data_IF_936040921890
#
_entry.id   IF_936040921890
#
_cell.length_a   1.000
_cell.length_b   1.000
_cell.length_c   1.000
_cell.angle_alpha   90.00
_cell.angle_beta   90.00
_cell.angle_gamma   90.00
#
_symmetry.space_group_name_H-M   'P 1'
#
loop_
_entity.id
_entity.type
_entity.pdbx_description
1 polymer ?
#
# COMPACT_ATOMS: atom_id res chain seq x y z
N UNK A 1 -21.31 35.52 -52.00
CA UNK A 1 -21.47 35.01 -50.50
C UNK A 1 -21.47 33.72 -51.04
N UNK A 2 -20.39 32.67 -50.37
CA UNK A 2 -20.04 32.79 -49.42
C UNK A 2 -18.86 31.91 -49.30
N UNK A 3 -17.54 32.20 -49.52
CA UNK A 3 -16.70 31.49 -49.55
C UNK A 3 -16.20 30.53 -48.21
N UNK A 4 -16.65 29.08 -48.20
CA UNK A 4 -16.59 28.29 -47.37
C UNK A 4 -14.64 27.51 -47.35
N UNK A 5 -14.03 28.21 -47.06
CA UNK A 5 -12.49 27.60 -46.82
C UNK A 5 -12.49 26.53 -45.92
N UNK A 6 -12.38 25.08 -46.28
CA UNK A 6 -11.79 24.37 -45.58
C UNK A 6 -10.60 24.80 -44.64
N UNK A 7 -11.09 24.64 -43.66
CA UNK A 7 -9.88 24.86 -42.57
C UNK A 7 -9.83 23.50 -41.73
N UNK A 8 -9.09 22.27 -41.79
CA UNK A 8 -8.91 20.93 -41.24
C UNK A 8 -8.21 21.78 -40.82
N UNK A 9 -8.80 22.22 -39.49
CA UNK A 9 -7.53 22.54 -38.24
C UNK A 9 -7.33 20.61 -37.27
N UNK A 10 -6.13 20.68 -37.83
CA UNK A 10 -5.57 19.14 -37.09
C UNK A 10 -5.33 19.84 -35.50
N UNK A 11 -5.86 19.65 -35.00
CA UNK A 11 -5.19 19.61 -33.27
C UNK A 11 -4.51 18.19 -32.97
N UNK A 12 -3.21 18.74 -32.66
CA UNK A 12 -2.25 17.85 -32.39
C UNK A 12 -2.37 17.86 -30.74
N UNK A 13 -3.61 17.25 -29.85
CA UNK A 13 -3.29 17.49 -28.24
C UNK A 13 -2.64 16.02 -28.22
N UNK A 14 -1.01 16.87 -28.21
CA UNK A 14 -0.11 15.09 -27.27
C UNK A 14 -0.44 14.76 -26.28
N UNK A 15 -0.64 13.34 -26.65
CA UNK A 15 -1.27 12.69 -25.09
C UNK A 15 -0.19 12.73 -24.41
N UNK A 16 -0.01 13.75 -23.20
CA UNK A 16 1.08 13.66 -21.66
C UNK A 16 0.72 12.56 -21.53
N UNK A 17 1.20 11.51 -21.48
CA UNK A 17 1.82 10.20 -20.50
C UNK A 17 2.17 10.74 -19.95
N UNK A 18 1.74 11.40 -18.56
CA UNK A 18 2.08 11.12 -17.07
C UNK A 18 2.40 10.14 -16.92
N UNK A 19 3.35 9.52 -17.03
CA UNK A 19 4.39 8.56 -16.07
C UNK A 19 4.48 9.19 -14.68
N UNK A 20 3.88 9.02 -13.99
CA UNK A 20 3.62 9.67 -12.56
C UNK A 20 4.60 8.31 -12.31
N UNK A 21 5.79 8.17 -11.92
CA UNK A 21 6.41 7.85 -11.16
C UNK A 21 5.89 7.87 -9.78
N UNK A 22 5.47 6.67 -9.14
CA UNK A 22 4.36 6.70 -7.92
C UNK A 22 5.54 6.99 -6.67
N UNK A 23 5.97 8.19 -6.71
CA UNK A 23 6.05 8.45 -5.12
C UNK A 23 4.41 9.18 -4.51
N UNK A 24 4.55 7.98 -3.88
CA UNK A 24 3.37 7.78 -2.61
C UNK A 24 3.33 9.10 -1.61
N UNK A 25 2.58 9.87 -1.82
CA UNK A 25 2.68 11.20 -0.76
C UNK A 25 3.22 10.67 0.24
N UNK A 26 3.99 11.88 0.62
CA UNK A 26 4.85 11.91 1.62
C UNK A 26 4.16 11.05 2.96
N UNK A 27 3.99 9.65 3.20
CA UNK A 27 3.20 8.79 4.52
C UNK A 27 4.34 9.21 5.42
N UNK A 28 4.14 9.49 6.33
CA UNK A 28 4.33 9.51 7.79
C UNK A 28 3.75 8.16 9.06
N UNK A 29 4.39 7.51 9.47
CA UNK A 29 3.73 6.23 10.39
C UNK A 29 5.24 6.19 11.23
N UNK A 30 4.81 6.22 12.58
CA UNK A 30 5.98 5.77 13.71
C UNK A 30 7.37 7.21 13.75
N UNK A 31 6.52 8.18 13.46
CA UNK A 31 7.97 9.25 13.46
C UNK A 31 8.78 9.35 12.66
N UNK A 32 8.52 8.33 11.34
CA UNK A 32 9.35 8.56 10.17
C UNK A 32 8.47 8.71 9.24
N UNK A 33 9.25 9.97 8.26
CA UNK A 33 9.09 9.59 7.07
C UNK A 33 9.04 8.53 5.62
N UNK A 34 8.10 8.22 4.82
CA UNK A 34 8.56 6.97 3.90
C UNK A 34 9.10 5.61 4.69
N UNK A 35 8.08 5.25 5.45
CA UNK A 35 8.23 4.31 6.46
C UNK A 35 8.69 3.02 5.79
N UNK A 36 8.29 2.68 4.50
CA UNK A 36 8.96 1.61 3.70
C UNK A 36 10.54 1.70 3.56
N UNK A 37 11.27 2.45 3.06
CA UNK A 37 12.82 2.74 3.34
C UNK A 37 13.42 3.63 4.97
N UNK A 38 12.73 3.80 5.73
CA UNK A 38 13.15 4.17 6.72
C UNK A 38 12.68 3.81 8.18
N UNK A 39 11.99 2.55 8.79
CA UNK A 39 11.59 1.52 9.42
C UNK A 39 12.49 0.79 8.64
N UNK A 40 13.33 0.12 9.56
CA UNK A 40 14.89 -1.08 9.38
C UNK A 40 13.81 -2.34 9.19
N UNK A 41 12.90 -2.78 9.96
CA UNK A 41 12.22 -4.05 10.14
C UNK A 41 11.14 -4.07 8.76
N UNK A 42 10.93 -3.11 7.96
CA UNK A 42 9.60 -3.05 7.37
C UNK A 42 10.25 -3.26 6.20
N UNK A 43 11.44 -2.14 6.18
CA UNK A 43 12.59 -2.55 4.86
C UNK A 43 13.26 -4.24 4.73
N UNK A 44 13.54 -4.73 6.01
CA UNK A 44 14.40 -6.13 5.68
C UNK A 44 13.10 -7.03 5.19
N UNK A 45 11.46 -6.73 5.14
CA UNK A 45 10.15 -7.76 4.99
C UNK A 45 10.37 -7.42 3.50
N UNK A 46 10.49 -6.08 2.74
CA UNK A 46 10.39 -6.17 1.58
C UNK A 46 11.69 -6.90 0.93
N UNK A 47 12.93 -6.27 1.44
CA UNK A 47 14.14 -6.40 0.81
C UNK A 47 13.99 -8.52 0.69
N UNK A 48 13.48 -8.73 1.76
CA UNK A 48 13.38 -10.38 1.66
C UNK A 48 12.67 -10.83 0.57
N UNK A 49 10.91 -9.81 0.59
CA UNK A 49 10.27 -10.66 -0.74
C UNK A 49 10.83 -10.26 -1.96
N UNK A 50 11.79 -8.80 -1.87
CA UNK A 50 12.92 -9.09 -3.78
C UNK A 50 13.42 -10.35 -3.64
N UNK A 51 14.47 -10.47 -2.83
CA UNK A 51 15.27 -11.75 -2.71
C UNK A 51 14.59 -13.33 -2.87
N UNK A 52 13.37 -13.36 -2.64
CA UNK A 52 12.66 -14.85 -2.74
C UNK A 52 11.38 -14.37 -4.36
N UNK A 53 11.38 -13.08 -5.13
CA UNK A 53 10.50 -13.20 -6.17
C UNK A 53 9.35 -12.81 -5.41
N UNK A 54 8.97 -12.37 -4.64
CA UNK A 54 7.58 -12.16 -4.06
C UNK A 54 7.37 -10.52 -4.05
N UNK A 55 8.24 -9.91 -3.85
CA UNK A 55 8.00 -8.68 -3.74
C UNK A 55 6.93 -7.71 -4.75
N UNK A 56 6.49 -8.71 -5.97
CA UNK A 56 5.26 -8.53 -7.04
C UNK A 56 3.65 -8.78 -6.42
N UNK A 57 3.77 -9.65 -5.65
CA UNK A 57 2.86 -9.88 -4.95
C UNK A 57 2.49 -9.76 -3.65
N UNK A 58 3.69 -9.10 -3.20
CA UNK A 58 3.28 -9.15 -1.50
C UNK A 58 2.67 -7.76 -1.45
N UNK A 59 2.11 -7.40 0.11
CA UNK A 59 1.82 -5.79 -0.09
C UNK A 59 1.47 -5.09 1.31
N UNK A 60 1.79 -4.07 1.42
CA UNK A 60 2.00 -3.33 2.64
C UNK A 60 0.84 -2.58 3.05
N UNK A 61 0.04 -2.52 3.92
CA UNK A 61 -0.83 -1.32 4.28
C UNK A 61 -0.31 -0.82 5.66
N UNK A 62 -0.62 0.60 6.08
CA UNK A 62 -0.67 1.09 7.20
C UNK A 62 -2.11 1.59 7.71
N UNK A 63 -2.53 1.62 8.82
CA UNK A 63 -3.76 2.04 9.01
C UNK A 63 -3.53 2.31 11.01
N UNK A 64 -5.08 3.25 11.07
CA UNK A 64 -5.01 3.75 12.31
C UNK A 64 -5.97 2.84 13.17
N UNK A 65 -5.53 2.74 14.84
CA UNK A 65 -6.26 1.55 15.43
C UNK A 65 -6.36 2.03 16.86
N UNK A 66 -7.61 2.73 17.11
CA UNK A 66 -7.34 3.03 18.92
C UNK A 66 -6.65 4.59 18.74
N UNK A 67 -5.70 4.89 17.48
CA UNK A 67 -5.19 6.54 17.95
C UNK A 67 -3.84 5.67 17.96
N UNK A 68 -2.87 4.57 17.66
CA UNK A 68 -1.82 3.89 17.56
C UNK A 68 -1.47 3.44 15.99
N UNK A 69 -0.68 3.33 15.45
CA UNK A 69 0.16 2.92 14.11
C UNK A 69 0.06 1.54 14.10
N UNK A 70 -0.53 0.68 12.97
CA UNK A 70 0.06 -0.57 12.97
C UNK A 70 0.24 -0.58 11.28
N UNK A 71 0.37 -1.98 10.91
CA UNK A 71 1.04 -2.53 9.34
C UNK A 71 0.08 -3.50 9.04
N UNK A 72 0.23 -3.86 8.26
CA UNK A 72 -0.49 -5.28 8.07
C UNK A 72 0.25 -5.67 6.12
N UNK A 73 0.84 -7.14 6.49
CA UNK A 73 1.72 -7.39 5.49
C UNK A 73 0.90 -8.51 5.36
N UNK A 74 0.74 -8.92 3.95
CA UNK A 74 0.04 -9.79 3.35
C UNK A 74 0.44 -10.59 1.48
N UNK A 75 0.61 -11.72 0.96
CA UNK A 75 0.89 -11.71 -0.13
C UNK A 75 -0.65 -11.57 -0.81
N UNK A 76 -0.88 -11.36 -2.36
CA UNK A 76 -2.04 -11.06 -2.71
C UNK A 76 -2.71 -12.27 -3.16
N UNK A 77 -2.19 -13.24 -3.35
CA UNK A 77 -2.87 -14.47 -3.34
C UNK A 77 -3.40 -15.27 -2.14
N UNK A 78 -3.44 -14.94 -1.08
CA UNK A 78 -4.05 -14.96 0.14
C UNK A 78 -5.23 -14.46 0.54
N UNK A 79 -5.38 -12.98 -0.30
CA UNK A 79 -6.22 -12.11 0.07
C UNK A 79 -6.93 -12.17 1.48
N UNK A 80 -5.64 -11.81 2.48
CA UNK A 80 -5.88 -11.88 3.95
C UNK A 80 -6.13 -12.69 4.83
N UNK A 81 -6.25 -13.66 4.27
CA UNK A 81 -6.72 -15.05 5.31
C UNK A 81 -5.05 -15.21 6.08
N UNK A 82 -4.07 -14.99 5.74
CA UNK A 82 -2.77 -15.03 6.54
C UNK A 82 -1.96 -13.61 6.54
N UNK A 83 -3.07 -12.44 6.88
CA UNK A 83 -2.61 -11.38 7.00
C UNK A 83 -1.81 -11.23 8.34
N UNK A 84 -0.53 -10.66 8.81
CA UNK A 84 -0.03 -10.52 9.95
C UNK A 84 -0.07 -8.94 10.24
N UNK A 85 -0.41 -8.40 11.42
CA UNK A 85 -0.71 -7.24 12.16
C UNK A 85 0.88 -7.11 12.68
N UNK A 86 1.62 -5.68 12.46
CA UNK A 86 2.92 -5.54 13.07
C UNK A 86 2.34 -4.01 13.99
N UNK A 87 2.94 -3.82 14.88
CA UNK A 87 2.81 -2.20 15.58
C UNK A 87 4.30 -1.05 15.53
N UNK A 88 4.18 -0.29 15.64
CA UNK A 88 4.98 0.30 15.39
C UNK A 88 6.66 0.00 16.05
N UNK A 89 6.74 -1.21 16.65
CA UNK A 89 8.49 -1.80 16.98
C UNK A 89 8.41 -2.21 16.29
N UNK A 90 7.64 -2.82 15.24
CA UNK A 90 7.64 -4.00 14.75
C UNK A 90 7.53 -5.47 14.98
N UNK A 91 7.21 -5.59 16.19
CA UNK A 91 6.25 -6.79 16.50
C UNK A 91 4.87 -7.26 16.36
N UNK A 92 5.20 -8.48 16.01
CA UNK A 92 3.85 -8.93 15.80
C UNK A 92 2.50 -9.26 16.31
N UNK A 93 1.54 -8.37 15.93
CA UNK A 93 0.46 -8.09 17.09
C UNK A 93 -0.40 -10.04 17.33
N UNK A 94 -0.34 -10.26 18.51
CA UNK A 94 -0.90 -11.14 18.29
C UNK A 94 -2.51 -11.89 19.35
N UNK A 95 -3.29 -12.14 18.45
CA UNK A 95 -4.47 -12.42 19.49
C UNK A 95 -4.72 -13.47 20.84
N UNK A 96 -5.12 -12.78 21.53
CA UNK A 96 -5.24 -13.10 23.23
C UNK A 96 -3.61 -12.96 23.69
N UNK A 97 -2.90 -12.53 23.30
CA UNK A 97 -1.61 -11.72 23.95
C UNK A 97 -1.93 -10.24 23.93
N UNK A 98 -2.16 -9.50 22.80
CA UNK A 98 -2.10 -8.04 22.77
C UNK A 98 -3.56 -7.64 22.62
N UNK A 99 -4.54 -8.02 22.29
CA UNK A 99 -5.56 -7.99 22.07
C UNK A 99 -6.56 -8.86 23.07
N UNK A 100 -7.83 -8.93 23.47
CA UNK A 100 -8.85 -9.96 23.47
C UNK A 100 -9.34 -10.06 21.63
N UNK A 101 -9.69 -11.31 22.01
CA UNK A 101 -10.11 -12.10 20.31
C UNK A 101 -11.26 -11.16 19.66
N UNK A 102 -12.13 -10.57 19.78
CA UNK A 102 -13.34 -9.74 20.10
C UNK A 102 -13.02 -8.52 18.96
N UNK A 103 -11.54 -7.73 19.85
CA UNK A 103 -10.75 -6.34 19.67
C UNK A 103 -10.15 -6.61 18.31
N UNK A 104 -9.16 -7.90 18.39
CA UNK A 104 -8.31 -8.43 17.23
C UNK A 104 -8.96 -8.70 15.82
N UNK A 105 -10.42 -8.88 16.23
CA UNK A 105 -11.44 -9.22 15.15
C UNK A 105 -11.32 -7.58 14.26
N UNK A 106 -12.05 -6.60 15.16
CA UNK A 106 -11.81 -5.08 14.78
C UNK A 106 -10.73 -4.26 14.49
N UNK A 107 -9.63 -4.64 15.22
CA UNK A 107 -8.33 -3.98 14.61
C UNK A 107 -8.08 -4.99 13.18
N UNK A 108 -8.23 -6.46 13.12
CA UNK A 108 -8.04 -7.04 11.75
C UNK A 108 -9.07 -6.23 10.88
N UNK A 109 -10.20 -5.56 11.27
CA UNK A 109 -11.32 -5.15 9.80
C UNK A 109 -10.87 -3.75 9.42
N UNK A 110 -10.21 -2.38 10.44
CA UNK A 110 -10.00 -1.54 10.07
C UNK A 110 -8.26 -1.69 9.37
N UNK A 111 -7.53 -3.04 9.26
CA UNK A 111 -6.55 -3.50 8.18
C UNK A 111 -7.19 -3.06 6.78
N UNK A 112 -8.63 -3.60 6.08
CA UNK A 112 -8.76 -3.64 5.27
C UNK A 112 -10.00 -2.52 4.82
N UNK A 113 -10.21 -1.75 6.39
CA UNK A 113 -10.82 -0.16 5.65
C UNK A 113 -11.01 0.46 4.93
N UNK A 114 -11.53 1.58 4.97
CA UNK A 114 -11.30 2.46 4.32
C UNK A 114 -9.87 3.34 4.44
N UNK A 115 -9.92 3.21 5.70
CA UNK A 115 -8.93 4.34 6.58
C UNK A 115 -7.06 3.77 5.92
N UNK A 116 -7.08 2.16 5.82
CA UNK A 116 -6.00 1.70 5.43
C UNK A 116 -4.91 2.40 3.76
N UNK A 117 -3.94 3.05 4.54
CA UNK A 117 -3.22 3.14 3.41
C UNK A 117 -2.31 2.20 3.25
N UNK A 118 -2.41 2.21 1.76
CA UNK A 118 -1.47 1.30 0.93
C UNK A 118 0.03 2.16 1.12
N UNK A 119 1.42 1.19 1.27
CA UNK A 119 2.50 1.63 1.81
C UNK A 119 3.27 0.79 0.34
N UNK A 120 2.82 -0.25 0.00
CA UNK A 120 3.42 -0.89 -0.93
C UNK A 120 2.52 -1.96 -1.89
N UNK A 121 2.27 -1.73 -3.12
CA UNK A 121 1.20 -2.26 -3.73
C UNK A 121 1.52 -3.57 -4.06
N UNK A 122 1.10 -5.03 -3.98
CA UNK A 122 1.42 -6.12 -4.39
C UNK A 122 0.19 -6.02 -5.29
N UNK A 123 0.89 -6.57 -6.74
CA UNK A 123 0.03 -6.88 -7.64
C UNK A 123 0.00 -8.59 -8.04
N UNK A 124 -1.05 -9.24 -8.12
CA UNK A 124 -0.91 -10.31 -8.94
C UNK A 124 -0.43 -9.96 -10.51
N UNK A 125 0.44 -10.92 -11.25
CA UNK A 125 0.48 -10.70 -12.53
C UNK A 125 -0.64 -11.27 -13.37
N UNK A 126 -1.10 -10.45 -13.65
CA UNK A 126 -1.92 -10.64 -14.56
C UNK A 126 -1.66 -11.68 -15.66
N UNK A 127 -2.07 -12.70 -16.00
CA UNK A 127 -2.06 -13.93 -17.27
C UNK A 127 -2.27 -13.70 -18.38
#
# INVERSE_FOLDING_TARGET
MRKYYLVVLLLPFIFSSCKKGTSSPAISACGVKDPVNNLSWLKEIIDEAKRDGTASITTIKKFEYEGDTYFTYYQAYQSCMNCIIFDCSGARVIPGAHFAAEEYQELAGESYGPSAVLLWPGMLPRE
#
